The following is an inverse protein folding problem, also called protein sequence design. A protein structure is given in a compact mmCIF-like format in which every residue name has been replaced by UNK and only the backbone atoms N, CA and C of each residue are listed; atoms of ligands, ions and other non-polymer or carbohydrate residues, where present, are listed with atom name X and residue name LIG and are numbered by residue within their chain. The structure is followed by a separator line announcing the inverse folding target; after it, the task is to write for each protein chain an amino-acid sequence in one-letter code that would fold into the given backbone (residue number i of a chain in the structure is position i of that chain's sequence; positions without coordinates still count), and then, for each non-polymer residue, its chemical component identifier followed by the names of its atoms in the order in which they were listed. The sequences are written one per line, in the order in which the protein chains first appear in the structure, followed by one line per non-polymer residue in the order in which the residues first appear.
data_IF_550470773958
#
_entry.id   IF_550470773958
#
_cell.length_a   1.000
_cell.length_b   1.000
_cell.length_c   1.000
_cell.angle_alpha   90.00
_cell.angle_beta   90.00
_cell.angle_gamma   90.00
#
_symmetry.space_group_name_H-M   'P 1'
#
loop_
_entity.id
_entity.type
_entity.pdbx_description
1 polymer ?
#
# COMPACT_ATOMS: atom_id res chain seq x y z
N UNK A 1 -9.95 -10.62 1.16
CA UNK A 1 -8.84 -11.45 1.44
C UNK A 1 -7.79 -11.50 0.03
N UNK A 2 -8.17 -10.94 -1.24
CA UNK A 2 -7.05 -11.34 -2.23
C UNK A 2 -5.64 -10.03 -2.11
N UNK A 3 -6.13 -9.50 -1.33
CA UNK A 3 -4.77 -8.15 -1.07
C UNK A 3 -3.75 -8.84 -0.52
N UNK A 4 -3.87 -9.87 0.57
CA UNK A 4 -2.69 -10.42 1.07
C UNK A 4 -2.09 -11.78 -0.23
N UNK A 5 -3.10 -12.15 -0.66
CA UNK A 5 -2.01 -13.10 -1.44
C UNK A 5 -1.78 -12.27 -2.38
N UNK A 6 -2.18 -10.62 -3.23
CA UNK A 6 -1.61 -10.07 -4.29
C UNK A 6 -0.31 -9.65 -3.33
N UNK A 7 -0.17 -9.25 -2.22
CA UNK A 7 1.60 -9.04 -2.08
C UNK A 7 1.96 -10.02 -1.83
N UNK A 8 1.76 -11.33 -1.64
CA UNK A 8 2.49 -12.82 -1.26
C UNK A 8 3.14 -12.19 -2.75
N UNK A 9 2.57 -12.39 -4.30
CA UNK A 9 2.87 -12.28 -5.26
C UNK A 9 4.21 -11.47 -5.59
N UNK A 10 3.53 -10.14 -5.39
CA UNK A 10 4.61 -9.02 -5.52
C UNK A 10 6.08 -9.40 -4.74
N UNK A 11 6.26 -9.86 -2.79
CA UNK A 11 7.10 -10.57 -3.04
C UNK A 11 8.14 -11.15 -3.75
N UNK A 12 7.28 -12.42 -3.79
CA UNK A 12 7.40 -13.24 -4.50
C UNK A 12 8.66 -12.94 -6.68
N UNK A 13 7.65 -12.19 -6.94
CA UNK A 13 8.62 -11.76 -8.08
C UNK A 13 9.72 -10.94 -8.35
N UNK A 14 10.03 -10.12 -6.71
CA UNK A 14 10.99 -9.47 -6.46
C UNK A 14 12.02 -10.40 -5.85
N UNK A 15 11.74 -11.45 -5.37
CA UNK A 15 12.74 -12.29 -4.44
C UNK A 15 13.07 -13.41 -5.59
N UNK A 16 12.17 -13.91 -6.39
CA UNK A 16 12.65 -15.14 -7.15
C UNK A 16 12.64 -14.89 -8.91
N UNK A 17 11.84 -13.54 -8.98
CA UNK A 17 12.14 -13.15 -10.59
C UNK A 17 12.67 -12.25 -10.96
N UNK A 18 13.60 -10.73 -9.84
CA UNK A 18 14.45 -10.05 -9.72
C UNK A 18 13.31 -8.72 -10.83
N UNK A 19 12.04 -8.85 -10.97
CA UNK A 19 11.40 -7.70 -11.49
C UNK A 19 11.36 -6.49 -10.32
N UNK A 20 12.44 -5.72 -9.77
CA UNK A 20 12.14 -4.63 -9.09
C UNK A 20 12.03 -3.53 -9.61
N UNK A 21 11.94 -2.81 -10.53
CA UNK A 21 11.45 -1.23 -10.66
C UNK A 21 10.12 -1.69 -11.05
N UNK A 22 9.36 -2.67 -11.95
CA UNK A 22 8.06 -3.38 -12.32
C UNK A 22 7.18 -2.96 -11.21
N UNK A 23 7.72 -4.11 -9.74
CA UNK A 23 6.92 -3.84 -9.09
C UNK A 23 7.10 -3.27 -7.86
N UNK A 24 7.84 -2.17 -8.07
CA UNK A 24 7.61 -0.69 -7.64
C UNK A 24 6.75 0.18 -7.77
N UNK A 25 6.52 0.25 -8.63
CA UNK A 25 5.16 0.86 -9.45
C UNK A 25 4.07 0.56 -9.25
N UNK A 26 3.84 -0.99 -9.09
CA UNK A 26 2.69 -2.06 -8.85
C UNK A 26 2.56 -1.71 -7.06
N UNK A 27 3.64 -1.80 -6.56
CA UNK A 27 3.30 -1.73 -4.66
C UNK A 27 2.74 -0.27 -5.17
N UNK A 28 3.61 0.79 -5.68
CA UNK A 28 2.92 2.39 -5.22
C UNK A 28 1.69 2.44 -5.83
N UNK A 29 1.15 2.03 -6.87
CA UNK A 29 -0.54 2.04 -6.96
C UNK A 29 -1.33 0.96 -6.34
N UNK A 30 -0.55 -0.15 -5.99
CA UNK A 30 -1.69 -0.54 -4.80
C UNK A 30 -1.93 0.12 -3.58
N UNK A 31 -0.90 0.48 -2.54
CA UNK A 31 -0.68 1.32 -1.80
C UNK A 31 -1.32 2.30 -1.50
N UNK A 32 -1.91 3.24 -2.98
CA UNK A 32 -3.01 4.35 -3.02
C UNK A 32 -4.30 3.85 -2.49
N UNK A 33 -4.44 2.65 -2.98
CA UNK A 33 -6.34 2.21 -2.47
C UNK A 33 -6.38 2.10 -1.18
N UNK A 34 -5.62 2.05 -0.61
CA UNK A 34 -5.39 1.83 1.12
C UNK A 34 -5.07 2.97 2.15
N UNK A 35 -5.07 4.10 1.88
CA UNK A 35 -4.62 5.58 2.67
C UNK A 35 -5.53 6.09 3.46
N UNK A 36 -6.40 5.11 3.58
CA UNK A 36 -8.03 5.20 5.04
C UNK A 36 -7.75 4.61 6.21
N UNK A 37 -7.80 5.30 7.29
CA UNK A 37 -7.61 4.22 8.83
C UNK A 37 -9.27 4.13 8.42
N UNK A 38 -9.39 2.71 8.92
CA UNK A 38 -10.49 1.87 9.36
C UNK A 38 -10.42 1.57 10.80
N UNK A 39 -11.61 1.63 11.62
CA UNK A 39 -11.31 0.70 12.90
C UNK A 39 -11.23 2.05 13.92
N UNK A 40 -10.55 3.07 13.68
CA UNK A 40 -10.54 4.23 14.60
C UNK A 40 -11.69 5.00 15.23
N UNK A 41 -11.46 5.95 16.24
CA UNK A 41 -12.42 7.14 16.13
C UNK A 41 -12.47 8.17 15.20
N UNK A 42 -11.81 8.22 14.60
CA UNK A 42 -11.97 9.29 13.53
C UNK A 42 -11.79 8.51 12.34
N UNK A 43 -12.87 7.78 11.98
CA UNK A 43 -12.77 7.01 10.70
C UNK A 43 -13.02 7.84 9.42
N UNK A 44 -12.16 7.37 8.24
CA UNK A 44 -12.35 7.91 6.87
C UNK A 44 -10.93 9.32 7.08
N UNK A 45 -10.21 9.47 7.76
CA UNK A 45 -9.19 10.60 7.84
C UNK A 45 -7.90 9.62 7.32
N UNK A 46 -7.81 10.42 6.14
CA UNK A 46 -6.27 9.49 5.24
C UNK A 46 -5.18 9.45 6.14
N UNK A 47 -4.02 8.55 6.02
CA UNK A 47 -3.33 7.95 7.03
C UNK A 47 -2.12 9.17 6.88
N UNK A 48 -1.93 9.24 5.75
CA UNK A 48 -0.86 9.81 5.49
C UNK A 48 -1.09 11.72 5.72
N UNK A 49 -2.26 12.48 5.94
CA UNK A 49 -2.09 13.73 5.64
C UNK A 49 -1.70 14.33 6.50
N UNK A 50 -0.94 14.72 5.94
CA UNK A 50 0.12 16.32 6.76
C UNK A 50 -1.01 16.97 7.42
N UNK A 51 -0.65 17.69 8.50
CA UNK A 51 -1.61 18.66 9.19
C UNK A 51 -0.45 19.70 9.64
N UNK A 52 -0.28 21.16 9.11
CA UNK A 52 0.17 21.94 9.21
C UNK A 52 -0.62 22.67 10.40
N UNK A 53 0.74 22.69 11.71
CA UNK A 53 0.04 23.51 12.81
C UNK A 53 0.82 25.02 12.56
N UNK A 54 -0.37 25.72 12.38
CA UNK A 54 -0.60 27.43 12.52
C UNK A 54 0.09 27.95 14.18
#
# INVERSE_FOLDING_TARGET
EGEMKYVAELIKRVAMDGEIEKVREEVKEFKKEFNTIHYCFNEGVEAYRFIELV
#
